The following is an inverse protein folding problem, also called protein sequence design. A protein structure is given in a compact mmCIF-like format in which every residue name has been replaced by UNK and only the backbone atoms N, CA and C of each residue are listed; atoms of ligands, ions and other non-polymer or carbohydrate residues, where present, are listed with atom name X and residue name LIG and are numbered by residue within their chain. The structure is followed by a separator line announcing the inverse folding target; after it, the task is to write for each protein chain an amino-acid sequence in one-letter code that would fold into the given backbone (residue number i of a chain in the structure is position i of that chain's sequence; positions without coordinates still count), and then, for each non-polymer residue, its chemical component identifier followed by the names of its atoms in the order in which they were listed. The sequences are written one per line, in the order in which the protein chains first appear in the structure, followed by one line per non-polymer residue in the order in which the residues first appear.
data_IF_702880915789
#
_entry.id   IF_702880915789
#
_cell.length_a   1.000
_cell.length_b   1.000
_cell.length_c   1.000
_cell.angle_alpha   90.00
_cell.angle_beta   90.00
_cell.angle_gamma   90.00
#
_symmetry.space_group_name_H-M   'P 1'
#
loop_
_entity.id
_entity.type
_entity.pdbx_description
1 polymer ?
#
# COMPACT_ATOMS: atom_id res chain seq x y z
N UNK A 1 -18.48 15.31 -29.12
CA UNK A 1 -17.68 14.31 -29.71
C UNK A 1 -16.56 13.76 -28.66
N UNK A 2 -16.53 13.48 -27.15
CA UNK A 2 -15.42 12.90 -26.72
C UNK A 2 -14.54 11.37 -26.95
N UNK A 3 -13.89 11.38 -27.06
CA UNK A 3 -13.04 10.22 -27.74
C UNK A 3 -12.59 9.50 -26.59
N UNK A 4 -13.40 8.76 -26.05
CA UNK A 4 -12.42 7.54 -24.93
C UNK A 4 -11.52 7.06 -25.36
N UNK A 5 -10.48 7.66 -25.20
CA UNK A 5 -8.92 6.42 -25.22
C UNK A 5 -8.97 4.97 -24.54
N UNK A 6 -9.33 3.97 -24.98
CA UNK A 6 -9.10 2.98 -24.51
C UNK A 6 -7.62 2.57 -24.16
N UNK A 7 -7.14 2.92 -22.79
CA UNK A 7 -5.99 2.51 -22.36
C UNK A 7 -5.47 1.11 -22.51
N UNK A 8 -5.58 0.45 -23.74
CA UNK A 8 -5.01 -1.04 -23.49
C UNK A 8 -4.74 -1.29 -22.63
N UNK A 9 -4.71 -2.27 -21.44
CA UNK A 9 -3.85 -2.74 -20.29
C UNK A 9 -2.72 -3.96 -20.56
N UNK A 10 -1.47 -3.52 -21.10
CA UNK A 10 -0.91 -3.92 -21.73
C UNK A 10 -0.42 -5.10 -20.42
N UNK A 11 -0.68 -6.06 -19.97
CA UNK A 11 -0.22 -7.09 -19.09
C UNK A 11 0.98 -7.54 -19.90
N UNK A 12 1.92 -7.03 -19.66
CA UNK A 12 3.36 -8.00 -20.11
C UNK A 12 3.18 -9.18 -19.48
N UNK A 13 3.46 -10.83 -20.29
CA UNK A 13 3.31 -12.19 -19.47
C UNK A 13 5.04 -12.33 -19.93
N UNK A 14 5.23 -12.73 -18.00
CA UNK A 14 6.75 -13.10 -18.52
C UNK A 14 7.07 -14.44 -19.00
N UNK A 15 6.92 -14.37 -20.60
CA UNK A 15 7.44 -16.24 -21.23
C UNK A 15 7.82 -15.41 -22.54
N UNK A 16 8.69 -15.57 -22.50
CA UNK A 16 9.73 -15.17 -23.84
C UNK A 16 10.37 -16.61 -23.71
N UNK A 17 10.73 -17.32 -25.37
CA UNK A 17 10.96 -18.36 -25.20
C UNK A 17 12.32 -19.06 -24.36
N UNK A 18 12.84 -17.71 -24.20
CA UNK A 18 14.58 -18.14 -23.91
C UNK A 18 14.34 -17.62 -22.31
N UNK A 19 13.20 -16.80 -21.56
CA UNK A 19 13.34 -16.34 -20.34
C UNK A 19 12.06 -17.31 -19.89
N UNK A 20 12.48 -18.46 -18.67
CA UNK A 20 11.27 -19.07 -17.80
C UNK A 20 11.69 -17.98 -17.19
N UNK A 21 10.27 -17.49 -16.23
CA UNK A 21 10.46 -17.12 -15.14
C UNK A 21 10.18 -17.97 -14.11
N UNK A 22 10.52 -17.68 -12.63
CA UNK A 22 10.64 -18.40 -11.56
C UNK A 22 8.47 -19.19 -11.29
N UNK A 23 8.69 -19.90 -10.93
CA UNK A 23 7.33 -20.89 -10.95
C UNK A 23 6.06 -20.41 -10.20
N UNK A 24 4.79 -19.58 -10.40
CA UNK A 24 4.00 -18.71 -10.08
C UNK A 24 4.16 -17.35 -10.45
N UNK A 25 5.09 -17.04 -11.13
CA UNK A 25 5.69 -15.53 -12.22
C UNK A 25 5.10 -15.11 -13.32
N UNK A 26 3.47 -15.19 -13.25
CA UNK A 26 2.90 -15.51 -14.82
C UNK A 26 3.26 -13.89 -15.33
N UNK A 27 2.86 -12.70 -13.96
CA UNK A 27 2.72 -11.25 -14.88
C UNK A 27 3.64 -10.62 -13.60
N UNK A 28 4.50 -9.52 -14.67
CA UNK A 28 5.42 -8.72 -13.75
C UNK A 28 5.16 -7.82 -13.06
N UNK A 29 3.97 -7.22 -13.40
CA UNK A 29 3.55 -6.63 -12.25
C UNK A 29 2.98 -7.13 -10.84
N UNK A 30 2.49 -8.02 -11.09
CA UNK A 30 2.03 -8.86 -9.78
C UNK A 30 3.24 -9.53 -9.22
N UNK A 31 4.05 -9.85 -10.26
CA UNK A 31 5.18 -10.02 -8.99
C UNK A 31 6.21 -8.82 -8.28
N UNK A 32 6.23 -7.97 -8.80
CA UNK A 32 6.77 -6.84 -8.48
C UNK A 32 6.12 -6.29 -6.98
N UNK A 33 4.62 -6.34 -6.96
CA UNK A 33 3.44 -6.11 -5.66
C UNK A 33 4.07 -7.31 -4.66
N UNK A 34 3.81 -8.22 -5.27
CA UNK A 34 3.99 -9.33 -4.41
C UNK A 34 5.33 -9.16 -3.31
N UNK A 35 6.39 -9.64 -4.33
CA UNK A 35 7.77 -9.27 -3.31
C UNK A 35 7.78 -8.44 -2.69
N UNK A 36 7.45 -7.15 -3.08
CA UNK A 36 7.08 -5.60 -2.14
C UNK A 36 6.73 -5.98 -0.59
N UNK A 37 4.73 -6.87 -1.20
CA UNK A 37 4.73 -7.28 0.26
C UNK A 37 4.95 -8.12 1.36
N UNK A 38 5.44 -8.79 0.29
CA UNK A 38 7.00 -9.81 1.37
C UNK A 38 7.63 -9.48 1.99
N UNK A 39 8.31 -8.75 1.39
CA UNK A 39 9.44 -8.25 1.89
C UNK A 39 9.31 -6.71 3.07
N UNK A 40 9.02 -5.97 2.58
CA UNK A 40 7.45 -5.20 3.67
C UNK A 40 6.74 -6.14 5.05
N UNK A 41 6.64 -7.28 4.72
CA UNK A 41 5.85 -8.27 6.26
C UNK A 41 7.40 -8.65 6.87
N UNK A 42 8.37 -8.86 6.35
CA UNK A 42 9.53 -8.84 6.61
C UNK A 42 9.85 -7.85 7.46
N UNK A 43 9.47 -6.52 7.65
CA UNK A 43 9.74 -5.42 8.21
C UNK A 43 10.98 -4.87 7.45
N UNK A 44 10.84 -3.22 7.09
CA UNK A 44 11.66 -2.46 6.60
C UNK A 44 11.91 -1.09 7.15
N UNK A 45 13.14 -1.49 8.15
CA UNK A 45 13.87 -0.16 8.40
C UNK A 45 14.15 1.44 7.91
N UNK A 46 13.24 2.17 8.64
CA UNK A 46 13.40 3.49 8.26
C UNK A 46 13.27 4.54 9.03
N UNK A 47 13.63 5.74 8.85
CA UNK A 47 13.16 6.73 9.93
C UNK A 47 11.61 7.61 9.96
N UNK A 48 10.89 7.45 10.82
CA UNK A 48 9.38 7.42 10.76
C UNK A 48 9.49 9.43 11.40
N UNK A 49 8.89 10.25 10.89
CA UNK A 49 9.04 11.47 11.78
C UNK A 49 7.64 11.19 12.41
N UNK A 50 7.31 11.84 13.61
CA UNK A 50 5.99 12.10 14.27
C UNK A 50 5.00 13.45 14.11
N UNK A 51 4.21 13.08 14.06
CA UNK A 51 3.22 14.48 13.89
C UNK A 51 3.09 15.61 14.93
N UNK A 52 3.72 14.86 16.58
CA UNK A 52 3.45 16.28 17.31
C UNK A 52 5.13 16.95 17.35
N UNK A 53 4.77 17.97 17.42
CA UNK A 53 6.29 18.74 17.26
C UNK A 53 7.47 18.71 18.47
N UNK A 54 6.78 18.39 19.04
CA UNK A 54 7.85 17.30 20.67
C UNK A 54 8.28 16.18 20.07
N UNK A 55 7.46 15.14 19.53
CA UNK A 55 8.04 13.73 19.02
C UNK A 55 9.54 13.93 18.03
N UNK A 56 10.28 13.27 18.20
CA UNK A 56 11.83 13.36 17.77
C UNK A 56 11.60 12.19 16.69
N UNK A 57 11.63 12.45 15.07
CA UNK A 57 12.01 11.76 14.41
C UNK A 57 13.04 10.43 14.88
N UNK A 58 12.71 8.91 14.63
CA UNK A 58 13.10 7.91 15.07
C UNK A 58 13.27 6.63 14.20
N UNK A 59 13.95 5.64 13.94
CA UNK A 59 14.32 4.58 13.33
C UNK A 59 13.12 3.89 13.81
N UNK A 60 12.32 2.76 12.37
CA UNK A 60 11.17 2.13 12.78
C UNK A 60 11.34 0.98 11.89
N UNK A 61 11.05 -0.08 12.54
CA UNK A 61 10.73 -1.20 11.41
C UNK A 61 8.87 -1.04 11.30
N UNK A 62 9.07 -0.86 9.21
CA UNK A 62 7.75 -0.76 9.04
C UNK A 62 7.26 -1.68 8.40
N UNK A 63 6.17 -2.49 8.48
CA UNK A 63 5.49 -3.51 8.30
C UNK A 63 4.37 -3.51 8.03
N UNK A 64 3.88 -4.59 7.28
CA UNK A 64 2.46 -4.94 6.71
C UNK A 64 1.89 -6.52 7.56
N UNK A 65 0.91 -6.25 8.05
CA UNK A 65 0.14 -7.21 8.44
C UNK A 65 0.05 -8.61 7.56
N UNK A 66 -0.56 -10.21 8.32
CA UNK A 66 -0.67 -11.05 7.18
C UNK A 66 -1.78 -10.68 6.07
N UNK A 67 -2.61 -10.19 6.88
CA UNK A 67 -3.39 -9.36 5.40
C UNK A 67 -3.32 -8.87 4.60
N UNK A 68 -2.14 -8.26 4.33
CA UNK A 68 -1.37 -7.89 2.92
C UNK A 68 -1.94 -6.32 2.92
N UNK A 69 -3.04 -5.34 3.52
CA UNK A 69 -3.33 -4.26 2.78
C UNK A 69 -3.01 -3.43 4.42
N UNK A 70 -2.60 -3.55 5.75
CA UNK A 70 -2.80 -3.26 7.28
C UNK A 70 -0.97 -2.46 7.47
N UNK A 71 -0.55 -1.54 7.30
CA UNK A 71 0.56 -0.84 7.31
C UNK A 71 0.80 -0.85 9.03
N UNK A 72 1.68 -1.24 9.66
CA UNK A 72 2.49 -0.45 11.32
C UNK A 72 3.41 -0.57 11.34
N UNK A 73 4.21 -0.45 12.48
CA UNK A 73 5.45 0.17 12.76
C UNK A 73 5.55 -0.70 14.08
N UNK A 74 7.18 -1.06 14.15
CA UNK A 74 7.77 -1.07 15.25
C UNK A 74 9.25 -0.61 15.73
N UNK A 75 9.23 0.14 17.10
CA UNK A 75 10.76 0.54 17.23
C UNK A 75 12.00 -0.54 16.58
N UNK A 76 13.19 -0.24 16.17
CA UNK A 76 13.99 -0.39 15.50
C UNK A 76 14.95 -1.10 17.05
N UNK A 77 15.88 -1.76 16.60
CA UNK A 77 16.74 -1.78 17.61
C UNK A 77 17.62 -0.86 18.30
N UNK A 78 17.55 -1.16 19.62
CA UNK A 78 18.11 0.23 20.07
C UNK A 78 17.32 1.44 20.36
N UNK A 79 16.01 1.35 19.94
CA UNK A 79 14.89 2.05 19.69
C UNK A 79 13.89 2.65 20.77
N UNK A 80 13.54 3.16 21.17
CA UNK A 80 12.71 3.42 22.93
C UNK A 80 11.63 2.88 22.36
N UNK A 81 10.75 1.94 23.24
CA UNK A 81 9.56 1.48 22.98
C UNK A 81 8.40 2.53 23.36
N UNK A 82 7.46 2.14 23.03
CA UNK A 82 6.19 3.03 23.76
C UNK A 82 5.18 1.85 24.39
N UNK A 83 4.40 2.62 25.59
CA UNK A 83 3.30 1.63 25.94
C UNK A 83 1.97 1.50 24.80
N UNK A 84 2.25 2.92 24.01
CA UNK A 84 0.96 2.82 23.20
C UNK A 84 1.05 2.48 21.97
N UNK A 85 0.46 1.26 21.53
CA UNK A 85 0.24 0.71 19.96
C UNK A 85 0.34 1.43 19.10
N UNK A 86 0.97 0.94 18.33
CA UNK A 86 1.47 2.24 17.14
C UNK A 86 -0.46 1.33 16.02
N UNK A 87 -0.85 2.53 15.30
CA UNK A 87 -1.75 2.06 14.73
C UNK A 87 -1.80 1.17 13.60
N UNK A 88 -2.76 0.46 13.33
CA UNK A 88 -3.18 -0.71 11.84
C UNK A 88 -3.85 0.50 10.95
N UNK A 89 -3.08 1.13 10.06
CA UNK A 89 -3.38 2.16 9.31
C UNK A 89 -3.79 1.00 7.55
N UNK A 90 -5.10 1.29 7.41
CA UNK A 90 -5.22 0.48 5.72
C UNK A 90 -4.40 1.28 4.53
N UNK A 91 -4.01 0.48 4.15
CA UNK A 91 -3.26 0.84 2.57
C UNK A 91 -4.14 1.36 1.78
N UNK A 92 -5.48 0.86 1.58
CA UNK A 92 -6.33 1.17 0.41
C UNK A 92 -7.03 2.29 0.56
N UNK A 93 -6.72 3.05 1.59
CA UNK A 93 -7.11 5.01 2.18
C UNK A 93 -5.64 5.62 1.98
N UNK A 94 -4.75 5.17 1.86
CA UNK A 94 -3.79 6.14 1.39
C UNK A 94 -4.02 6.80 0.05
N UNK A 95 -4.50 7.75 -0.07
CA UNK A 95 -4.86 8.74 -1.21
C UNK A 95 -3.73 9.16 -1.75
N UNK A 96 -2.38 9.44 -1.20
CA UNK A 96 -1.31 10.01 -1.96
C UNK A 96 0.10 9.18 -1.88
N UNK A 97 0.76 8.86 -2.57
CA UNK A 97 2.11 8.51 -2.04
C UNK A 97 3.62 9.48 -2.69
N UNK A 98 3.66 10.60 -1.51
CA UNK A 98 3.86 11.91 -1.72
C UNK A 98 5.59 12.35 -1.25
N UNK A 99 6.56 12.73 -2.46
CA UNK A 99 8.02 12.82 -1.95
C UNK A 99 8.04 13.74 -1.50
N UNK A 100 9.03 14.11 -0.45
CA UNK A 100 9.25 15.64 0.01
C UNK A 100 9.49 16.68 -1.02
N UNK A 101 10.08 16.45 -2.60
CA UNK A 101 10.05 17.38 -3.33
C UNK A 101 9.02 17.63 -4.16
N UNK A 102 8.00 17.00 -4.46
CA UNK A 102 6.77 17.27 -5.14
C UNK A 102 5.77 18.02 -3.96
N UNK A 103 5.04 19.17 -5.08
CA UNK A 103 4.40 20.16 -4.47
C UNK A 103 2.92 19.88 -3.34
N UNK A 104 3.44 20.85 -2.51
CA UNK A 104 1.83 20.31 -1.72
C UNK A 104 0.84 21.42 -2.46
N UNK A 105 -0.02 20.00 -2.80
CA UNK A 105 -0.96 20.78 -3.16
C UNK A 105 -2.28 21.65 -2.29
N UNK A 106 -2.09 21.92 -1.11
CA UNK A 106 -2.27 23.19 -0.40
C UNK A 106 -2.03 24.18 -0.60
N UNK A 107 -0.67 23.90 -0.55
CA UNK A 107 0.04 25.08 -0.69
C UNK A 107 1.38 25.17 -1.54
N UNK A 108 1.20 25.29 -3.14
CA UNK A 108 1.82 25.10 -3.96
C UNK A 108 3.31 25.68 -4.09
N UNK A 109 3.39 26.67 -2.81
CA UNK A 109 4.60 27.60 -2.79
C UNK A 109 5.67 26.44 -1.90
N UNK A 110 5.42 25.69 -1.46
CA UNK A 110 5.99 24.45 -0.67
C UNK A 110 6.00 23.14 -1.12
N UNK A 111 6.87 22.52 -0.52
CA UNK A 111 7.03 20.80 -0.77
C UNK A 111 6.73 19.81 -0.42
N UNK A 112 6.32 18.34 -0.14
CA UNK A 112 6.45 17.65 0.93
C UNK A 112 4.96 17.80 1.73
N UNK A 113 5.29 17.20 2.69
CA UNK A 113 4.23 17.57 3.84
C UNK A 113 4.64 18.91 5.04
N UNK A 114 3.95 19.04 5.64
CA UNK A 114 4.20 19.84 6.74
C UNK A 114 4.89 19.59 7.50
N UNK A 115 5.18 18.02 7.92
CA UNK A 115 5.94 17.23 8.64
C UNK A 115 7.38 17.31 8.24
N UNK A 116 7.73 16.82 7.11
CA UNK A 116 8.36 16.78 6.32
C UNK A 116 9.43 17.80 6.03
N UNK A 117 8.80 18.86 6.19
CA UNK A 117 9.32 20.59 6.14
C UNK A 117 9.72 21.13 7.50
N UNK A 118 9.28 20.60 8.52
CA UNK A 118 9.29 20.28 9.85
C UNK A 118 10.64 19.85 10.61
N UNK A 119 10.57 18.55 9.90
CA UNK A 119 11.38 17.04 10.40
C UNK A 119 12.34 16.24 9.77
N UNK A 120 11.79 16.81 8.37
CA UNK A 120 13.39 16.29 7.45
C UNK A 120 14.11 17.37 7.18
N UNK A 121 15.65 16.63 7.74
CA UNK A 121 16.73 17.68 7.47
C UNK A 121 16.93 18.16 5.98
N UNK A 122 17.02 19.20 5.29
CA UNK A 122 17.26 19.57 3.80
C UNK A 122 18.18 18.31 2.77
N UNK A 123 19.44 17.93 3.16
CA UNK A 123 20.02 16.86 2.81
C UNK A 123 19.74 15.29 2.85
N UNK A 124 18.70 15.29 3.64
CA UNK A 124 17.46 13.80 3.39
C UNK A 124 16.44 14.03 2.69
N UNK A 125 16.17 14.95 2.45
CA UNK A 125 14.85 15.50 1.57
C UNK A 125 14.47 14.35 0.19
N UNK A 126 15.77 13.98 -0.26
CA UNK A 126 15.75 13.21 -1.83
C UNK A 126 15.16 11.66 -1.70
N UNK A 127 15.48 11.43 -0.17
CA UNK A 127 14.86 10.05 0.22
C UNK A 127 14.13 9.96 1.07
N UNK A 128 13.21 10.77 1.24
CA UNK A 128 12.37 11.24 2.18
C UNK A 128 10.94 11.62 1.10
N UNK A 129 9.57 10.43 1.16
CA UNK A 129 8.44 10.21 1.45
C UNK A 129 7.06 10.77 2.04
N UNK A 130 5.84 10.58 2.08
CA UNK A 130 4.88 10.51 2.64
C UNK A 130 3.82 9.72 2.22
N UNK A 131 3.10 9.07 3.15
CA UNK A 131 2.32 7.75 2.79
C UNK A 131 0.46 8.92 3.54
N UNK A 132 -0.02 9.54 2.13
CA UNK A 132 -1.58 9.94 2.79
C UNK A 132 -2.32 9.99 3.06
N UNK A 133 -3.18 10.24 4.35
CA UNK A 133 -4.60 9.37 4.34
C UNK A 133 -5.66 10.29 4.98
N UNK A 134 -6.73 9.82 4.63
CA UNK A 134 -7.98 11.54 4.99
C UNK A 134 -7.79 11.89 6.39
N UNK A 135 -7.34 11.20 7.33
CA UNK A 135 -6.97 11.68 8.61
C UNK A 135 -5.38 12.38 9.17
N UNK A 136 -4.84 11.78 8.43
CA UNK A 136 -3.13 11.31 8.99
C UNK A 136 -1.87 11.28 7.65
N UNK A 137 -0.61 11.79 7.66
CA UNK A 137 0.58 11.17 7.08
C UNK A 137 0.81 10.52 8.00
N UNK A 138 1.85 9.30 6.77
CA UNK A 138 2.99 8.60 7.72
C UNK A 138 4.57 8.95 7.21
N UNK A 139 5.01 10.09 7.95
CA UNK A 139 6.11 10.67 6.87
C UNK A 139 7.47 9.92 7.47
N UNK A 140 8.34 9.71 6.37
CA UNK A 140 8.81 8.63 6.38
C UNK A 140 10.65 9.15 5.63
N UNK A 141 11.49 9.23 5.92
CA UNK A 141 12.80 9.36 5.66
C UNK A 141 13.56 7.45 5.54
N UNK A 142 13.95 7.65 4.33
CA UNK A 142 14.42 6.18 3.71
C UNK A 142 16.05 6.23 4.29
N UNK A 143 16.66 4.62 4.45
CA UNK A 143 17.90 4.97 4.52
C UNK A 143 19.02 5.39 3.47
N UNK A 144 18.23 4.98 2.07
CA UNK A 144 19.15 5.76 1.31
C UNK A 144 18.28 6.00 0.65
N UNK A 145 18.83 6.83 -0.77
CA UNK A 145 17.67 6.68 -2.35
C UNK A 145 17.25 6.08 -3.12
N UNK A 146 17.87 4.97 -3.00
CA UNK A 146 17.06 3.84 -3.79
C UNK A 146 16.39 2.81 -2.84
N UNK A 147 16.13 2.56 -1.62
CA UNK A 147 15.44 2.22 -0.55
C UNK A 147 13.54 3.45 -0.77
N UNK A 148 14.39 4.31 -0.88
CA UNK A 148 12.61 5.49 -1.00
C UNK A 148 12.22 5.33 -2.50
N UNK A 149 12.99 5.03 -3.69
CA UNK A 149 12.09 4.69 -4.92
C UNK A 149 12.15 3.65 -4.85
N UNK A 150 12.00 2.53 -4.13
CA UNK A 150 11.48 0.87 -3.94
C UNK A 150 10.48 1.31 -3.50
N UNK A 151 10.49 1.90 -2.14
CA UNK A 151 9.27 2.16 -1.16
C UNK A 151 8.22 2.95 -1.56
N UNK A 152 8.15 3.82 -2.77
CA UNK A 152 7.21 4.94 -3.42
C UNK A 152 6.82 4.20 -4.50
N UNK A 153 7.23 3.38 -5.39
CA UNK A 153 6.71 2.43 -6.22
C UNK A 153 6.19 1.72 -5.95
N UNK A 154 6.64 0.80 -4.64
CA UNK A 154 5.62 -0.67 -4.14
C UNK A 154 4.81 -0.22 -3.09
N UNK A 155 4.58 0.99 -2.68
CA UNK A 155 3.26 1.80 -1.72
C UNK A 155 2.74 1.86 -3.10
N UNK A 156 2.74 3.07 -3.80
CA UNK A 156 1.90 3.27 -4.96
C UNK A 156 1.44 1.73 -5.93
N UNK A 157 2.12 1.14 -6.24
CA UNK A 157 1.37 -0.21 -6.58
C UNK A 157 0.90 -0.72 -5.89
N UNK A 158 0.30 -0.86 -4.69
CA UNK A 158 0.00 -1.82 -3.54
C UNK A 158 -1.03 -0.96 -3.25
N UNK A 159 -1.23 0.61 -2.85
CA UNK A 159 -2.17 1.22 -2.70
C UNK A 159 -3.46 1.09 -3.74
N UNK A 160 -2.82 1.47 -5.00
CA UNK A 160 -4.12 0.79 -6.03
C UNK A 160 -4.45 -0.12 -6.57
N UNK A 161 -3.47 -1.10 -6.46
CA UNK A 161 -3.89 -2.42 -6.44
C UNK A 161 -5.05 -2.62 -5.23
N UNK A 162 -4.74 -2.27 -4.24
CA UNK A 162 -5.91 -2.31 -2.85
C UNK A 162 -7.21 -1.70 -3.56
N UNK A 163 -7.17 -0.71 -3.67
CA UNK A 163 -8.33 0.62 -4.28
C UNK A 163 -8.73 -0.23 -5.51
N UNK A 164 -8.04 -0.47 -6.72
CA UNK A 164 -9.24 -1.29 -7.61
C UNK A 164 -9.71 -2.24 -7.18
N UNK A 165 -9.76 -3.20 -6.40
CA UNK A 165 -10.10 -4.64 -5.62
C UNK A 165 -11.09 -4.06 -4.82
N UNK A 166 -10.99 -2.94 -4.16
CA UNK A 166 -12.27 -2.34 -3.05
C UNK A 166 -13.13 -2.12 -4.37
N UNK A 167 -12.89 -1.46 -5.34
CA UNK A 167 -13.81 -1.10 -6.21
C UNK A 167 -14.61 -1.86 -6.51
N UNK A 168 -14.07 -3.08 -7.48
CA UNK A 168 -14.37 -4.64 -8.02
C UNK A 168 -15.63 -5.28 -7.23
N UNK A 169 -14.90 -5.27 -5.74
CA UNK A 169 -15.68 -5.99 -4.73
C UNK A 169 -17.53 -5.29 -4.32
N UNK A 170 -16.91 -3.67 -4.18
CA UNK A 170 -18.74 -2.76 -4.56
C UNK A 170 -19.37 -2.99 -5.46
N UNK A 171 -18.82 -2.98 -6.54
CA UNK A 171 -20.08 -3.33 -7.93
C UNK A 171 -20.78 -4.39 -7.80
N UNK A 172 -20.61 -5.40 -6.94
CA UNK A 172 -20.58 -7.07 -6.99
C UNK A 172 -21.96 -7.00 -5.62
N UNK A 173 -22.06 -6.39 -4.76
CA UNK A 173 -23.14 -5.90 -3.59
C UNK A 173 -23.91 -4.65 -3.82
N UNK A 174 -24.64 -4.28 -5.18
CA UNK A 174 -25.70 -3.16 -4.78
C UNK A 174 -27.02 -3.62 -5.70
N UNK A 175 -26.77 -5.20 -6.52
CA UNK A 175 -27.73 -5.06 -7.24
C UNK A 175 -29.03 -6.20 -7.05
N UNK A 176 -29.23 -6.76 -5.60
CA UNK A 176 -29.87 -7.73 -5.44
C UNK A 176 -30.48 -6.77 -4.04
N UNK A 177 -32.13 -6.15 -4.17
CA UNK A 177 -33.06 -5.86 -2.59
C UNK A 177 -34.39 -5.34 -2.87
N UNK A 178 -35.31 -5.74 -4.24
CA UNK A 178 -36.08 -5.73 -3.89
C UNK A 178 -36.89 -6.64 -4.98
N UNK A 179 -37.99 -7.03 -4.28
CA UNK A 179 -38.32 -8.42 -4.33
C UNK A 179 -38.82 -9.47 -3.46
N UNK A 180 -39.96 -9.39 -2.43
CA UNK A 180 -40.66 -10.16 -2.15
C UNK A 180 -42.01 -10.15 -2.90
N UNK A 181 -42.64 -11.49 -3.21
CA UNK A 181 -42.37 -13.10 -2.84
C UNK A 181 -43.02 -13.87 -4.07
N UNK A 182 -43.48 -14.83 -4.01
CA UNK A 182 -43.36 -15.95 -3.28
C UNK A 182 -43.25 -17.20 -3.65
N UNK A 183 -43.61 -18.33 -2.96
CA UNK A 183 -44.02 -20.08 -3.24
C UNK A 183 -42.82 -20.04 -3.90
N UNK A 184 -42.83 -21.58 -3.79
CA UNK A 184 -42.25 -23.35 -4.38
C UNK A 184 -41.10 -24.07 -4.48
N UNK A 185 -41.09 -24.13 -3.51
CA UNK A 185 -40.81 -26.03 -2.70
C UNK A 185 -38.61 -25.82 -3.14
N UNK A 186 -38.12 -27.50 -3.37
CA UNK A 186 -36.71 -27.22 -2.82
C UNK A 186 -35.39 -27.61 -3.85
N UNK A 187 -34.19 -27.96 -3.50
CA UNK A 187 -32.96 -28.93 -3.66
C UNK A 187 -32.10 -27.66 -4.81
N UNK A 188 -30.96 -27.34 -4.71
CA UNK A 188 -29.77 -28.74 -4.48
C UNK A 188 -28.63 -27.61 -4.04
N UNK A 189 -27.70 -28.66 -3.08
CA UNK A 189 -26.81 -28.65 -2.63
C UNK A 189 -25.64 -28.26 -3.38
N UNK A 190 -25.22 -27.17 -3.72
CA UNK A 190 -23.67 -26.57 -4.42
C UNK A 190 -22.89 -25.72 -3.65
N UNK A 191 -21.93 -26.63 -2.59
CA UNK A 191 -21.10 -25.51 -1.24
C UNK A 191 -19.92 -25.08 -2.48
N UNK A 192 -19.60 -24.04 -3.12
CA UNK A 192 -18.16 -23.78 -3.94
C UNK A 192 -17.55 -23.33 -2.96
N UNK A 193 -16.19 -24.15 -2.03
CA UNK A 193 -15.13 -23.99 -1.10
C UNK A 193 -14.49 -22.94 -1.53
N UNK A 194 -14.55 -22.34 -0.43
CA UNK A 194 -13.64 -20.95 -0.05
C UNK A 194 -11.81 -21.67 0.05
N UNK A 195 -10.69 -20.98 -0.90
CA UNK A 195 -9.96 -21.38 -1.43
C UNK A 195 -9.20 -20.55 0.13
N UNK A 196 -8.52 -21.40 1.38
CA UNK A 196 -7.76 -21.20 1.94
C UNK A 196 -6.26 -21.51 1.72
N UNK A 197 -5.11 -20.81 0.97
CA UNK A 197 -4.10 -20.70 1.30
C UNK A 197 -3.15 -21.07 2.34
N UNK A 198 -2.96 -21.99 3.55
CA UNK A 198 -2.41 -21.95 4.60
C UNK A 198 -0.72 -22.46 3.68
N UNK A 199 0.06 -21.47 3.91
CA UNK A 199 1.26 -22.16 3.25
C UNK A 199 2.24 -22.85 4.46
N UNK A 200 2.48 -23.81 4.94
CA UNK A 200 2.93 -24.55 6.24
C UNK A 200 4.30 -24.91 5.33
N UNK A 201 5.70 -24.06 5.87
CA UNK A 201 6.93 -24.35 6.24
C UNK A 201 7.67 -23.24 6.99
#
# INVERSE_FOLDING_TARGET
TQTATQTHEVRMPMYLPTFKPATGCTNASDFIVRCFVARLRSGITVVKHGRSRWCKSRLRILHVHSDGRSLTWKPALGEPSSSKRPPKLDLSTCVEVRHAWSPDPLNPMFTGTPILRQKCEAPNAHKSFALVFPKRTVDITAVTADQCKVLMEGFSALCFRLQVANLAGRGQGQGGKRGKSEDGQPDDRTTTASVTLTNTT
#
